data_IF_068559891433
#
_entry.id   IF_068559891433
#
_cell.length_a   1.000
_cell.length_b   1.000
_cell.length_c   1.000
_cell.angle_alpha   90.00
_cell.angle_beta   90.00
_cell.angle_gamma   90.00
#
_symmetry.space_group_name_H-M   'P 1'
#
loop_
_entity.id
_entity.type
_entity.pdbx_description
1 polymer ?
#
# COMPACT_ATOMS: atom_id res chain seq x y z
N UNK A 1 43.52 6.25 2.65
CA UNK A 1 42.42 6.49 3.36
C UNK A 1 41.30 6.92 2.42
N UNK A 2 41.91 7.84 1.19
CA UNK A 2 41.22 8.37 -0.07
C UNK A 2 40.38 7.21 -0.93
N UNK A 3 41.37 6.14 -1.16
CA UNK A 3 40.35 5.65 -1.87
C UNK A 3 39.36 5.03 -1.64
N UNK A 4 39.06 4.37 -0.31
CA UNK A 4 38.61 3.72 0.85
C UNK A 4 36.76 4.88 0.56
N UNK A 5 37.12 6.32 0.73
CA UNK A 5 36.00 7.13 1.07
C UNK A 5 35.44 7.31 -0.36
N UNK A 6 36.47 7.12 -1.63
CA UNK A 6 35.78 7.60 -2.98
C UNK A 6 34.99 6.38 -3.11
N UNK A 7 35.34 4.64 -2.63
CA UNK A 7 34.40 3.87 -2.81
C UNK A 7 33.18 3.42 -2.34
N UNK A 8 33.44 3.52 -1.02
CA UNK A 8 32.22 3.67 -0.06
C UNK A 8 31.26 4.77 -1.26
N UNK A 9 31.49 5.74 -1.41
CA UNK A 9 31.35 6.81 -1.85
C UNK A 9 30.18 6.37 -3.48
N UNK A 10 31.07 5.62 -4.48
CA UNK A 10 30.30 5.56 -5.57
C UNK A 10 29.41 4.26 -5.23
N UNK A 11 29.61 3.24 -3.91
CA UNK A 11 29.03 1.90 -4.07
C UNK A 11 27.08 2.82 -3.24
N UNK A 12 27.83 3.82 -2.35
CA UNK A 12 26.16 4.55 -2.07
C UNK A 12 26.05 5.15 -3.49
N UNK A 13 26.15 5.32 -4.07
CA UNK A 13 25.55 6.26 -5.07
C UNK A 13 25.02 5.07 -6.17
N UNK A 14 25.60 3.94 -6.14
CA UNK A 14 25.15 2.68 -7.02
C UNK A 14 24.00 2.24 -6.33
N UNK A 15 23.52 2.13 -4.99
CA UNK A 15 22.46 1.63 -3.93
C UNK A 15 21.26 2.63 -4.32
N UNK A 16 21.62 3.93 -4.31
CA UNK A 16 20.42 5.09 -4.64
C UNK A 16 19.68 4.98 -6.08
N UNK A 17 20.90 4.90 -7.43
CA UNK A 17 20.53 4.85 -8.26
C UNK A 17 19.82 3.31 -8.67
N UNK A 18 19.82 2.28 -8.31
CA UNK A 18 19.11 0.86 -7.97
C UNK A 18 18.14 1.38 -7.11
N UNK A 19 17.17 2.04 -6.17
CA UNK A 19 16.56 2.13 -5.44
C UNK A 19 14.95 2.49 -6.31
N UNK A 20 14.10 1.44 -6.68
CA UNK A 20 13.05 1.60 -7.48
C UNK A 20 11.85 2.04 -6.64
N UNK A 21 10.62 3.35 -6.92
CA UNK A 21 10.07 4.30 -6.68
C UNK A 21 9.22 3.40 -5.49
N UNK A 22 9.23 3.31 -4.91
CA UNK A 22 8.16 2.87 -3.57
C UNK A 22 6.90 3.45 -4.25
N UNK A 23 6.04 2.44 -4.95
CA UNK A 23 4.16 3.00 -4.73
C UNK A 23 3.66 2.45 -3.84
N UNK A 24 2.72 3.65 -3.37
CA UNK A 24 1.78 3.13 -2.78
C UNK A 24 0.80 3.22 -3.54
N UNK A 25 -0.28 2.05 -2.09
CA UNK A 25 -1.76 1.76 -2.69
C UNK A 25 -2.65 3.27 -3.67
N UNK A 26 -2.87 2.62 -4.67
CA UNK A 26 -3.58 3.45 -5.45
C UNK A 26 -5.07 3.56 -5.37
N UNK A 27 -5.53 4.76 -4.88
CA UNK A 27 -7.33 4.43 -4.97
C UNK A 27 -8.05 3.92 -6.46
N UNK A 28 -8.59 2.93 -6.18
CA UNK A 28 -9.67 2.84 -6.94
C UNK A 28 -10.80 3.63 -6.88
N UNK A 29 -11.62 4.45 -8.04
CA UNK A 29 -12.84 5.34 -8.19
C UNK A 29 -13.96 3.89 -8.27
N UNK A 30 -14.98 3.68 -7.37
CA UNK A 30 -16.00 3.34 -7.48
C UNK A 30 -17.00 3.85 -7.95
N UNK A 31 -18.05 3.70 -8.85
CA UNK A 31 -18.67 4.07 -9.35
C UNK A 31 -20.14 3.04 -9.52
N UNK A 32 -21.33 3.39 -9.53
CA UNK A 32 -22.85 2.92 -9.43
C UNK A 32 -22.84 1.86 -10.65
N UNK A 33 -22.62 2.71 -12.20
CA UNK A 33 -22.44 2.22 -12.80
C UNK A 33 -21.75 1.05 -13.51
N UNK A 34 -20.51 0.96 -12.82
CA UNK A 34 -19.61 -0.02 -13.03
C UNK A 34 -20.01 -1.45 -12.59
N UNK A 35 -20.18 -2.78 -13.14
CA UNK A 35 -20.78 -3.52 -12.78
C UNK A 35 -19.54 -4.63 -12.03
N UNK A 36 -18.20 -4.35 -12.07
CA UNK A 36 -17.56 -5.42 -11.38
C UNK A 36 -16.09 -4.22 -11.47
N UNK A 37 -14.88 -4.63 -10.43
CA UNK A 37 -13.87 -4.22 -10.59
C UNK A 37 -12.73 -4.48 -10.27
N UNK A 38 -11.66 -4.81 -11.21
CA UNK A 38 -10.80 -5.50 -11.16
C UNK A 38 -9.42 -5.33 -10.24
N UNK A 39 -9.07 -6.01 -9.08
CA UNK A 39 -8.60 -5.82 -8.53
C UNK A 39 -6.96 -6.47 -8.05
N UNK A 40 -7.07 -7.68 -9.29
CA UNK A 40 -5.91 -8.12 -9.68
C UNK A 40 -4.30 -7.81 -8.71
N UNK A 41 -3.83 -6.38 -9.73
CA UNK A 41 -3.12 -6.16 -9.85
C UNK A 41 -3.21 -4.49 -9.01
N UNK A 42 -4.21 -4.05 -8.53
CA UNK A 42 -4.40 -2.85 -7.32
C UNK A 42 -4.34 -3.32 -5.91
N UNK A 43 -3.95 -4.91 -5.91
CA UNK A 43 -4.31 -5.34 -4.49
C UNK A 43 -2.70 -6.07 -4.15
N UNK A 44 -2.25 -4.74 -3.20
CA UNK A 44 -1.32 -5.42 -2.21
C UNK A 44 -0.83 -6.76 -1.25
N UNK A 45 -0.05 -7.51 -1.71
CA UNK A 45 -0.36 -8.91 -1.09
C UNK A 45 1.01 -8.58 0.33
N UNK A 46 0.16 -8.55 1.44
CA UNK A 46 0.74 -8.98 2.64
C UNK A 46 0.91 -9.91 3.24
N UNK A 47 1.78 -10.16 4.04
CA UNK A 47 1.98 -11.82 4.69
C UNK A 47 2.63 -10.92 6.34
N UNK A 48 1.50 -11.40 7.32
CA UNK A 48 2.03 -11.15 9.02
C UNK A 48 2.34 -12.29 9.36
N UNK A 49 3.23 -12.40 10.81
CA UNK A 49 3.28 -13.54 11.76
C UNK A 49 2.81 -13.81 12.74
N UNK A 50 1.13 -13.02 12.90
CA UNK A 50 0.04 -13.54 13.69
C UNK A 50 -1.03 -13.54 12.74
N UNK A 51 -2.45 -13.40 13.50
CA UNK A 51 -3.06 -13.37 12.61
C UNK A 51 -4.08 -12.06 12.35
N UNK A 52 -3.18 -11.44 12.67
CA UNK A 52 -3.76 -9.52 12.58
C UNK A 52 -2.84 -8.79 11.44
N UNK A 53 -3.50 -7.91 10.92
CA UNK A 53 -3.19 -7.06 9.76
C UNK A 53 -3.22 -5.53 10.38
N UNK A 54 -2.28 -4.52 10.59
CA UNK A 54 -2.67 -3.17 10.62
C UNK A 54 -2.22 -2.39 9.29
N UNK A 55 -3.62 -1.66 9.27
CA UNK A 55 -3.60 -1.07 7.92
C UNK A 55 -4.14 0.70 8.34
N UNK A 56 -3.28 1.59 7.45
CA UNK A 56 -4.17 3.17 7.76
C UNK A 56 -4.96 3.40 6.46
N UNK A 57 -5.69 3.54 6.78
CA UNK A 57 -6.77 4.28 5.85
C UNK A 57 -6.32 5.81 4.80
N UNK A 58 -6.83 5.80 3.70
CA UNK A 58 -6.55 7.23 3.31
C UNK A 58 -7.37 8.17 3.97
N UNK A 59 -6.92 9.52 3.84
CA UNK A 59 -8.01 10.58 4.99
C UNK A 59 -9.09 10.60 4.56
N UNK A 60 -10.02 10.68 5.12
CA UNK A 60 -11.63 10.77 5.03
C UNK A 60 -11.75 12.48 4.51
N UNK A 61 -12.93 12.85 4.08
CA UNK A 61 -13.47 14.03 3.49
C UNK A 61 -12.96 14.79 5.00
N UNK A 62 -13.34 14.46 5.99
CA UNK A 62 -12.75 15.03 7.05
C UNK A 62 -11.61 15.26 7.65
N UNK A 63 -10.52 14.60 6.70
CA UNK A 63 -9.03 14.71 6.32
C UNK A 63 -8.28 13.81 7.66
N UNK A 64 -9.10 12.45 8.09
CA UNK A 64 -8.92 12.02 9.41
C UNK A 64 -8.53 10.76 9.03
N UNK A 65 -6.82 10.49 9.06
CA UNK A 65 -6.51 8.88 8.79
C UNK A 65 -6.93 8.02 9.89
N UNK A 66 -7.37 7.26 9.28
CA UNK A 66 -7.76 5.99 10.67
C UNK A 66 -7.09 4.95 10.57
N UNK A 67 -6.99 3.74 11.32
CA UNK A 67 -6.29 3.34 11.42
C UNK A 67 -7.54 1.46 11.68
N UNK A 68 -7.06 0.70 10.95
CA UNK A 68 -8.15 -0.37 10.41
C UNK A 68 -7.08 -1.53 11.12
N UNK A 69 -7.82 -2.51 12.24
CA UNK A 69 -7.39 -3.61 13.22
C UNK A 69 -8.08 -4.81 12.22
N UNK A 70 -7.37 -5.51 11.93
CA UNK A 70 -8.30 -7.12 11.39
C UNK A 70 -7.70 -8.09 11.75
N UNK A 71 -8.39 -8.96 12.04
CA UNK A 71 -7.91 -10.27 13.20
C UNK A 71 -8.27 -11.45 11.74
N UNK A 72 -7.71 -12.48 11.47
CA UNK A 72 -7.87 -13.65 10.38
C UNK A 72 -9.17 -14.02 11.28
N UNK A 73 -9.83 -14.86 10.44
CA UNK A 73 -11.13 -16.12 11.37
C UNK A 73 -10.94 -17.42 11.27
N UNK A 74 -9.74 -17.64 10.30
CA UNK A 74 -8.91 -18.88 10.21
C UNK A 74 -7.86 -18.95 10.19
N UNK A 75 -7.25 -18.36 10.86
CA UNK A 75 -5.69 -18.19 10.93
C UNK A 75 -4.68 -17.99 9.84
N UNK A 76 -5.63 -17.52 9.03
CA UNK A 76 -5.01 -16.93 7.89
C UNK A 76 -4.22 -15.54 8.02
N UNK A 77 -2.61 -15.45 7.67
CA UNK A 77 -1.66 -14.18 7.58
C UNK A 77 -1.40 -13.73 6.28
N UNK A 78 -2.06 -14.39 5.35
CA UNK A 78 -2.08 -13.48 3.61
C UNK A 78 -3.34 -12.24 3.51
N UNK A 79 -2.54 -11.54 3.35
CA UNK A 79 -3.86 -10.53 3.17
C UNK A 79 -3.59 -9.47 1.53
N UNK A 80 -4.45 -9.29 1.67
CA UNK A 80 -5.17 -8.73 0.07
C UNK A 80 -5.48 -7.26 0.66
N UNK A 81 -4.45 -6.01 0.56
CA UNK A 81 -4.59 -4.33 0.85
C UNK A 81 -4.88 -3.49 -0.33
N UNK A 82 -6.35 -3.39 -0.64
CA UNK A 82 -6.70 -2.03 -1.59
C UNK A 82 -7.30 -0.91 -1.09
N UNK A 83 -6.83 0.31 -2.11
CA UNK A 83 -8.25 0.97 -1.12
C UNK A 83 -9.46 1.71 -2.16
N UNK A 84 -10.68 2.20 -1.53
CA UNK A 84 -11.76 2.53 -2.62
C UNK A 84 -11.81 3.59 -2.26
N UNK A 85 -12.38 4.47 -3.11
CA UNK A 85 -12.62 5.97 -3.02
C UNK A 85 -13.67 5.87 -4.26
N UNK A 86 -15.31 6.58 -3.60
CA UNK A 86 -16.42 6.97 -3.69
C UNK A 86 -16.03 8.10 -4.49
N UNK A 87 -15.85 8.78 -5.94
CA UNK A 87 -15.45 9.59 -6.51
C UNK A 87 -16.85 10.84 -6.88
N UNK A 88 -17.86 9.92 -6.90
CA UNK A 88 -18.94 10.34 -7.05
C UNK A 88 -20.11 11.12 -5.84
N UNK A 89 -20.78 12.04 -6.34
CA UNK A 89 -21.36 13.30 -5.51
C UNK A 89 -22.77 12.26 -4.59
N UNK A 90 -23.12 11.08 -5.23
CA UNK A 90 -23.75 10.35 -4.65
C UNK A 90 -23.30 9.23 -3.25
N UNK A 91 -23.70 8.99 -2.61
CA UNK A 91 -23.62 7.93 -1.78
C UNK A 91 -23.71 6.19 -2.00
N UNK A 92 -22.71 5.57 -2.33
CA UNK A 92 -22.25 4.04 -2.50
C UNK A 92 -22.76 3.13 -1.61
#
# INVERSE_FOLDING_TARGET
MRCVRTCVAAALIGIIAAASPARAVEAISVRSDTPAIDLTDAAERHHTDGERILVSAAPGADGIIRRMDVRAREGNNNWAVFALANSGDEQL
#
